data_IF_982690866690
#
_entry.id   IF_982690866690
#
_cell.length_a   1.000
_cell.length_b   1.000
_cell.length_c   1.000
_cell.angle_alpha   90.00
_cell.angle_beta   90.00
_cell.angle_gamma   90.00
#
_symmetry.space_group_name_H-M   'P 1'
#
loop_
_entity.id
_entity.type
_entity.pdbx_description
1 polymer ?
#
# COMPACT_ATOMS: atom_id res chain seq x y z
N UNK A 1 -5.87 -2.79 -16.91
CA UNK A 1 -4.04 -2.72 -17.32
C UNK A 1 -3.57 -3.71 -17.75
N UNK A 2 -3.23 -4.93 -17.25
CA UNK A 2 -2.71 -6.23 -16.92
C UNK A 2 -2.73 -6.45 -18.98
N UNK A 3 -4.08 -7.12 -19.78
CA UNK A 3 -4.32 -7.34 -20.77
C UNK A 3 -3.53 -6.02 -21.77
N UNK A 4 -3.58 -4.91 -22.07
CA UNK A 4 -3.25 -3.80 -22.59
C UNK A 4 -1.42 -3.56 -22.33
N UNK A 5 -1.05 -4.08 -21.09
CA UNK A 5 0.84 -4.15 -20.90
C UNK A 5 1.09 -5.26 -21.91
N UNK A 6 0.37 -6.47 -21.96
CA UNK A 6 1.13 -8.17 -22.60
C UNK A 6 1.04 -7.52 -24.22
N UNK A 7 -0.19 -6.65 -24.41
CA UNK A 7 -0.15 -6.72 -26.13
C UNK A 7 0.82 -5.46 -26.64
N UNK A 8 1.60 -4.89 -25.23
CA UNK A 8 2.04 -3.07 -25.42
C UNK A 8 1.13 -2.27 -26.11
N UNK A 9 -0.16 -2.12 -26.08
CA UNK A 9 -0.90 -1.29 -26.56
C UNK A 9 -1.18 0.11 -25.20
N UNK A 10 -0.30 0.92 -26.05
CA UNK A 10 -0.83 2.62 -25.07
C UNK A 10 -2.04 2.96 -24.58
N UNK A 11 -2.57 3.11 -23.31
CA UNK A 11 -3.79 3.23 -22.96
C UNK A 11 -3.85 4.84 -22.26
N UNK A 12 -4.93 5.55 -23.12
CA UNK A 12 -4.89 7.05 -22.90
C UNK A 12 -6.28 7.51 -22.10
N UNK A 13 -5.66 7.74 -20.95
CA UNK A 13 -6.78 8.64 -20.55
C UNK A 13 -7.67 9.79 -20.36
N UNK A 14 -8.87 9.80 -20.64
CA UNK A 14 -9.59 11.31 -21.31
C UNK A 14 -10.72 11.72 -20.26
N UNK A 15 -10.60 12.98 -20.36
CA UNK A 15 -11.69 13.34 -19.58
C UNK A 15 -13.20 13.35 -20.54
N UNK A 16 -14.49 12.53 -20.26
CA UNK A 16 -15.63 12.59 -20.81
C UNK A 16 -15.91 13.63 -21.41
N UNK A 17 -15.77 14.87 -19.95
CA UNK A 17 -16.78 16.41 -19.67
C UNK A 17 -16.16 17.28 -20.78
N UNK A 18 -14.61 16.93 -21.61
CA UNK A 18 -13.42 17.06 -22.34
C UNK A 18 -12.65 16.69 -23.07
N UNK A 19 -13.30 16.08 -24.29
CA UNK A 19 -12.88 15.21 -25.09
C UNK A 19 -11.94 15.63 -25.87
N UNK A 20 -11.72 17.00 -26.05
CA UNK A 20 -10.67 17.60 -26.50
C UNK A 20 -9.15 17.90 -25.92
N UNK A 21 -9.06 17.83 -24.73
CA UNK A 21 -7.73 17.82 -24.18
C UNK A 21 -6.89 16.41 -24.32
N UNK A 22 -5.27 16.69 -24.22
CA UNK A 22 -4.93 15.62 -24.57
C UNK A 22 -4.53 14.17 -23.49
N UNK A 23 -4.99 14.63 -22.64
CA UNK A 23 -5.27 13.25 -21.32
C UNK A 23 -4.02 12.99 -20.90
N UNK A 24 -3.98 11.62 -20.37
CA UNK A 24 -3.00 10.65 -19.92
C UNK A 24 -2.38 9.64 -20.55
N UNK A 25 -1.69 10.07 -21.27
CA UNK A 25 -0.71 8.63 -21.95
C UNK A 25 -0.07 8.14 -20.78
N UNK A 26 -0.42 6.63 -20.80
CA UNK A 26 0.41 5.12 -20.23
C UNK A 26 0.83 4.31 -21.30
N UNK A 27 2.31 4.67 -21.66
CA UNK A 27 3.30 3.92 -22.22
C UNK A 27 4.25 3.18 -21.52
N UNK A 28 4.76 2.42 -22.00
CA UNK A 28 6.02 1.95 -21.91
C UNK A 28 7.81 2.53 -21.49
N UNK A 29 7.48 3.73 -22.38
CA UNK A 29 8.73 4.83 -23.07
C UNK A 29 8.83 5.34 -21.88
N UNK A 30 8.03 5.85 -21.13
CA UNK A 30 8.10 7.47 -19.81
C UNK A 30 8.73 8.19 -20.48
N UNK A 31 9.16 9.49 -19.34
CA UNK A 31 9.74 10.46 -19.46
C UNK A 31 11.39 10.42 -18.20
N UNK A 32 12.40 10.11 -19.22
CA UNK A 32 13.70 9.84 -18.09
C UNK A 32 14.15 11.16 -17.02
N UNK A 33 13.43 12.13 -17.87
CA UNK A 33 13.45 14.04 -17.33
C UNK A 33 13.05 14.00 -16.71
N UNK A 34 11.40 13.03 -16.04
CA UNK A 34 10.27 14.04 -14.88
C UNK A 34 11.11 13.12 -13.97
N UNK A 35 11.64 14.19 -12.63
CA UNK A 35 11.87 13.72 -11.25
C UNK A 35 10.40 13.37 -10.12
N UNK A 36 10.10 13.58 -10.47
CA UNK A 36 8.19 13.22 -10.11
C UNK A 36 7.30 13.36 -10.72
N UNK A 37 6.53 12.10 -10.68
CA UNK A 37 4.99 11.84 -11.72
C UNK A 37 3.94 12.75 -10.68
N UNK A 38 3.66 12.30 -9.63
CA UNK A 38 2.83 12.57 -8.82
C UNK A 38 2.79 12.50 -7.66
N UNK A 39 1.78 13.26 -6.78
CA UNK A 39 2.16 13.20 -5.09
C UNK A 39 0.27 12.82 -5.22
N UNK A 40 0.45 11.69 -4.10
CA UNK A 40 -1.15 11.21 -4.12
C UNK A 40 -1.17 11.21 -2.57
N UNK A 41 -2.57 11.24 -1.79
CA UNK A 41 -2.99 11.50 -0.81
C UNK A 41 -3.83 10.22 -0.49
N UNK A 42 -3.55 9.02 0.64
CA UNK A 42 -4.38 8.31 0.86
C UNK A 42 -4.73 8.76 2.18
N UNK A 43 -6.07 9.21 2.59
CA UNK A 43 -6.78 9.71 4.28
C UNK A 43 -7.51 8.17 4.83
N UNK A 44 -7.48 8.33 6.06
CA UNK A 44 -8.36 7.73 6.72
C UNK A 44 -7.21 6.21 6.97
N UNK A 45 -6.22 6.23 6.79
CA UNK A 45 -5.38 4.94 7.09
C UNK A 45 -4.98 5.04 8.42
N UNK A 46 -5.08 3.65 9.36
CA UNK A 46 -5.30 3.26 10.50
C UNK A 46 -3.74 2.76 10.44
N UNK A 47 -2.59 3.60 11.35
CA UNK A 47 -1.32 3.04 11.97
C UNK A 47 -1.15 2.21 13.22
N UNK A 48 -1.09 0.97 13.14
CA UNK A 48 -0.75 0.09 14.12
C UNK A 48 0.67 -0.38 14.40
N UNK A 49 1.32 -0.50 15.31
CA UNK A 49 2.69 -0.12 16.29
C UNK A 49 2.93 -1.54 17.10
N UNK A 50 4.21 -1.94 16.66
CA UNK A 50 3.92 -3.60 17.21
C UNK A 50 5.13 -3.72 17.67
N UNK A 51 5.74 -3.32 19.22
CA UNK A 51 6.82 -3.00 19.92
C UNK A 51 7.02 -4.54 20.76
N UNK A 52 8.51 -5.65 20.18
CA UNK A 52 8.37 -6.42 20.82
C UNK A 52 10.15 -6.57 21.01
N UNK A 53 11.21 -6.70 22.18
CA UNK A 53 11.88 -7.06 22.42
C UNK A 53 12.18 -8.25 21.75
N UNK A 54 11.10 -9.29 21.89
CA UNK A 54 11.40 -10.96 21.25
C UNK A 54 11.47 -10.75 20.17
N UNK A 55 11.45 -9.37 19.50
CA UNK A 55 11.55 -9.43 17.81
C UNK A 55 13.33 -9.61 17.34
N UNK A 56 13.96 -9.75 18.02
CA UNK A 56 15.51 -9.10 18.35
C UNK A 56 16.01 -10.57 18.19
N UNK A 57 16.25 -11.11 16.76
CA UNK A 57 16.77 -12.45 16.82
C UNK A 57 15.90 -13.60 17.01
N UNK A 58 14.76 -12.96 16.88
CA UNK A 58 13.74 -14.20 17.01
C UNK A 58 12.93 -14.57 15.18
N UNK A 59 13.56 -16.06 14.83
CA UNK A 59 12.91 -16.51 13.03
C UNK A 59 11.33 -16.65 13.62
N UNK A 60 10.82 -15.67 12.71
CA UNK A 60 9.43 -16.04 12.46
C UNK A 60 8.52 -15.11 13.02
N UNK A 61 8.73 -14.31 14.09
CA UNK A 61 7.74 -12.78 14.40
C UNK A 61 6.97 -12.22 13.10
N UNK A 62 7.71 -11.93 11.89
CA UNK A 62 6.50 -11.19 11.04
C UNK A 62 5.47 -12.03 10.43
N UNK A 63 6.27 -13.47 10.41
CA UNK A 63 5.39 -14.49 9.53
C UNK A 63 3.75 -14.89 10.93
N UNK A 64 4.24 -15.20 11.67
CA UNK A 64 3.30 -15.02 13.08
C UNK A 64 2.04 -13.43 13.04
N UNK A 65 3.03 -12.48 12.91
CA UNK A 65 2.29 -11.19 12.68
C UNK A 65 1.23 -11.42 11.57
N UNK A 66 1.85 -11.68 10.48
CA UNK A 66 1.37 -11.48 8.74
C UNK A 66 -0.24 -12.81 8.94
N UNK A 67 0.67 -14.03 9.62
CA UNK A 67 -0.63 -15.24 10.03
C UNK A 67 -1.70 -14.66 10.61
N UNK A 68 -1.33 -14.09 11.41
CA UNK A 68 -2.68 -13.34 12.67
C UNK A 68 -3.72 -12.60 11.74
N UNK A 69 -2.79 -11.22 10.96
CA UNK A 69 -3.52 -10.26 9.99
C UNK A 69 -4.33 -10.91 9.02
N UNK A 70 -3.77 -12.46 8.42
CA UNK A 70 -4.75 -13.14 7.34
C UNK A 70 -5.84 -13.60 7.88
N UNK A 71 -5.90 -14.04 9.45
CA UNK A 71 -7.06 -15.01 9.67
C UNK A 71 -8.06 -13.64 10.09
N UNK A 72 -7.45 -12.94 10.14
CA UNK A 72 -8.32 -11.67 10.83
C UNK A 72 -8.89 -10.90 9.20
N UNK A 73 -8.33 -11.23 7.95
CA UNK A 73 -8.49 -10.64 6.58
C UNK A 73 -8.62 -9.11 6.74
N UNK A 74 -7.20 -9.05 7.47
CA UNK A 74 -6.67 -7.49 7.23
C UNK A 74 -6.09 -7.38 6.64
N UNK A 75 -6.06 -6.23 5.05
CA UNK A 75 -5.18 -6.18 4.53
C UNK A 75 -4.03 -4.76 4.88
N UNK A 76 -3.06 -5.51 4.67
CA UNK A 76 -1.85 -4.31 4.90
C UNK A 76 -1.32 -3.39 3.57
N UNK A 77 -1.44 -2.11 3.81
CA UNK A 77 -0.70 -1.83 2.65
C UNK A 77 0.84 -1.13 2.66
N UNK A 78 1.21 -0.73 4.14
CA UNK A 78 2.81 -0.33 4.27
C UNK A 78 3.40 -0.59 5.67
N UNK A 79 4.11 -1.07 5.15
CA UNK A 79 4.87 -1.95 6.22
C UNK A 79 6.27 -1.05 6.68
N UNK A 80 6.52 -0.80 7.68
CA UNK A 80 8.23 -0.61 8.13
C UNK A 80 8.81 -1.12 9.60
N UNK A 81 9.62 -1.63 9.45
CA UNK A 81 10.50 -2.28 10.50
C UNK A 81 11.56 -1.62 11.22
N UNK A 82 11.91 -1.17 12.86
CA UNK A 82 12.72 -0.78 13.53
C UNK A 82 13.59 -2.63 13.77
N UNK A 83 14.36 -2.82 15.00
CA UNK A 83 15.02 -3.84 15.39
C UNK A 83 14.27 -4.03 16.48
N UNK A 84 13.40 -3.48 16.77
CA UNK A 84 12.41 -3.64 18.37
C UNK A 84 10.66 -3.62 18.02
N UNK A 85 10.54 -2.79 16.84
CA UNK A 85 9.57 -2.08 16.27
C UNK A 85 9.09 -2.84 15.47
N UNK A 86 7.93 -2.94 14.88
CA UNK A 86 7.32 -3.00 13.49
C UNK A 86 5.71 -1.92 13.21
N UNK A 87 5.77 -0.65 12.48
CA UNK A 87 5.24 0.17 12.40
C UNK A 87 4.02 -0.60 11.14
N UNK A 88 3.03 -0.84 11.38
CA UNK A 88 2.07 -1.26 10.07
C UNK A 88 1.08 -0.22 9.75
N UNK A 89 0.66 -0.31 8.38
CA UNK A 89 -0.39 0.72 8.28
C UNK A 89 -1.78 -0.09 7.44
N UNK A 90 -3.25 -0.21 8.07
CA UNK A 90 -3.76 -1.03 7.46
C UNK A 90 -5.13 -0.39 6.50
N UNK A 91 -5.29 -0.50 5.61
CA UNK A 91 -6.30 -0.63 4.87
C UNK A 91 -7.81 -0.73 5.65
N UNK A 92 -8.37 0.15 5.75
CA UNK A 92 -9.96 -0.06 6.46
C UNK A 92 -10.96 -0.60 5.30
N UNK A 93 -11.08 -2.06 4.59
CA UNK A 93 -11.96 -3.04 4.61
C UNK A 93 -13.01 -2.84 5.26
N UNK A 94 -14.48 -1.93 4.79
CA UNK A 94 -15.41 -2.34 5.13
C UNK A 94 -15.98 -2.61 6.55
N UNK A 95 -15.27 -3.24 7.61
CA UNK A 95 -15.68 -3.72 8.51
C UNK A 95 -15.23 -2.84 9.95
N UNK A 96 -15.92 -2.34 10.74
CA UNK A 96 -15.29 -1.58 11.57
C UNK A 96 -15.13 -2.51 12.84
N UNK A 97 -13.80 -2.93 13.19
CA UNK A 97 -12.64 -3.06 13.85
C UNK A 97 -12.47 -1.91 14.78
N UNK A 98 -13.06 -1.80 15.89
CA UNK A 98 -12.07 -0.89 17.08
C UNK A 98 -11.17 -1.66 18.01
N UNK A 99 -10.20 -1.55 16.66
CA UNK A 99 -8.81 -1.81 17.05
C UNK A 99 -8.00 -0.80 18.23
N UNK A 100 -7.93 -0.74 19.46
CA UNK A 100 -7.08 -0.44 20.04
C UNK A 100 -5.47 0.02 19.94
N UNK A 101 -5.34 1.60 20.10
CA UNK A 101 -4.23 1.67 19.04
C UNK A 101 -3.21 1.20 20.71
N UNK A 102 -2.38 0.84 19.87
CA UNK A 102 -1.07 0.57 21.03
C UNK A 102 -1.18 -0.71 21.63
N UNK A 103 -0.91 -1.88 20.99
CA UNK A 103 -0.33 -3.57 21.27
C UNK A 103 0.94 -3.58 21.94
N UNK A 104 1.28 -2.86 23.27
CA UNK A 104 2.53 -3.66 23.65
C UNK A 104 2.68 -4.81 23.79
N UNK A 105 3.33 -5.86 23.01
CA UNK A 105 3.51 -7.09 24.02
C UNK A 105 5.00 -7.22 24.16
#
# INVERSE_FOLDING_TARGET
>A
MQPALHANIPVRVKNSYNPSAPGSLIDNVGNPSRMVTAITCKRNITLMDITSLQMLGAYGFLGAVFADFEKNKVSVDVLASSEVSISVTLTRSKRRMTLKNCVTI
#
